data_IF_989954298715
#
_entry.id   IF_989954298715
#
_cell.length_a   1.000
_cell.length_b   1.000
_cell.length_c   1.000
_cell.angle_alpha   90.00
_cell.angle_beta   90.00
_cell.angle_gamma   90.00
#
_symmetry.space_group_name_H-M   'P 1'
#
loop_
_entity.id
_entity.type
_entity.pdbx_description
1 polymer ?
#
# COMPACT_ATOMS: atom_id res chain seq x y z
N UNK A 1 77.94 37.63 -8.35
CA UNK A 1 76.95 37.91 -7.06
C UNK A 1 75.54 37.88 -8.33
N UNK A 2 75.52 38.95 -9.33
CA UNK A 2 74.14 38.25 -10.40
C UNK A 2 73.61 37.07 -10.64
N UNK A 3 74.16 36.08 -10.71
CA UNK A 3 74.13 34.52 -10.81
C UNK A 3 73.15 33.97 -9.52
N UNK A 4 73.52 34.65 -8.08
CA UNK A 4 73.32 33.84 -7.27
C UNK A 4 71.86 34.32 -6.98
N UNK A 5 72.03 36.02 -7.29
CA UNK A 5 70.38 36.49 -7.10
C UNK A 5 69.09 35.30 -8.12
N UNK A 6 69.68 35.16 -8.94
CA UNK A 6 68.89 34.98 -10.15
C UNK A 6 68.41 33.56 -9.72
N UNK A 7 69.36 32.86 -9.15
CA UNK A 7 69.09 31.56 -8.67
C UNK A 7 68.51 31.52 -7.20
N UNK A 8 68.40 32.72 -6.51
CA UNK A 8 67.92 33.00 -5.25
C UNK A 8 66.43 33.54 -5.57
N UNK A 9 66.01 34.29 -6.60
CA UNK A 9 64.83 34.54 -7.29
C UNK A 9 63.97 33.44 -7.63
N UNK A 10 64.39 32.22 -8.67
CA UNK A 10 63.86 31.29 -8.64
C UNK A 10 63.25 30.15 -8.04
N UNK A 11 63.84 30.50 -6.95
CA UNK A 11 63.36 29.63 -5.46
C UNK A 11 62.64 29.92 -5.07
N UNK A 12 62.79 31.37 -4.86
CA UNK A 12 61.08 32.09 -3.98
C UNK A 12 60.01 32.28 -5.03
N UNK A 13 60.14 31.68 -5.81
CA UNK A 13 59.19 31.92 -7.23
C UNK A 13 58.29 30.44 -6.97
N UNK A 14 59.28 29.61 -7.30
CA UNK A 14 58.45 28.09 -7.27
C UNK A 14 58.40 27.67 -5.50
N UNK A 15 58.98 28.14 -4.80
CA UNK A 15 58.58 27.77 -3.30
C UNK A 15 57.41 28.63 -3.15
N UNK A 16 56.79 29.80 -3.74
CA UNK A 16 54.96 30.52 -3.52
C UNK A 16 54.53 29.47 -4.82
N UNK A 17 54.80 29.41 -5.72
CA UNK A 17 53.89 28.35 -6.62
C UNK A 17 53.10 27.33 -5.95
N UNK A 18 54.53 27.00 -5.25
CA UNK A 18 54.05 25.60 -4.75
C UNK A 18 53.24 25.38 -3.45
N UNK A 19 53.19 26.21 -2.42
CA UNK A 19 52.22 26.53 -1.47
C UNK A 19 50.91 26.98 -1.59
N UNK A 20 50.64 27.96 -3.01
CA UNK A 20 49.87 28.66 -3.52
C UNK A 20 48.59 27.17 -3.97
N UNK A 21 49.59 26.36 -4.95
CA UNK A 21 49.03 25.00 -5.21
C UNK A 21 48.22 24.24 -4.12
N UNK A 22 48.75 24.11 -3.08
CA UNK A 22 48.74 23.58 -1.81
C UNK A 22 47.29 24.04 -1.47
N UNK A 23 47.31 25.31 -1.53
CA UNK A 23 45.86 26.36 -0.81
C UNK A 23 44.82 26.22 -1.59
N UNK A 24 44.65 25.81 -2.71
CA UNK A 24 43.72 26.18 -3.71
C UNK A 24 42.92 24.54 -3.54
N UNK A 25 44.19 23.36 -3.52
CA UNK A 25 43.61 21.87 -3.36
C UNK A 25 42.73 22.02 -2.07
N UNK A 26 43.30 22.72 -0.89
CA UNK A 26 42.44 22.45 0.60
C UNK A 26 41.25 23.47 0.19
N UNK A 27 41.06 24.66 -0.19
CA UNK A 27 39.87 25.24 -0.32
C UNK A 27 38.45 24.13 -1.24
N UNK A 28 39.38 23.63 -2.17
CA UNK A 28 38.10 22.61 -3.10
C UNK A 28 38.14 21.43 -2.64
N UNK A 29 38.70 21.09 -1.73
CA UNK A 29 38.44 19.86 -0.35
C UNK A 29 37.36 20.06 0.28
N UNK A 30 37.34 21.80 1.27
CA UNK A 30 36.95 21.94 2.21
C UNK A 30 35.30 22.91 1.23
N UNK A 31 35.50 23.13 0.21
CA UNK A 31 34.33 23.53 -0.94
C UNK A 31 33.57 21.85 -0.88
N UNK A 32 33.91 20.77 -1.11
CA UNK A 32 33.65 19.73 -1.48
C UNK A 32 32.84 19.18 -0.22
N UNK A 33 33.86 19.31 0.87
CA UNK A 33 32.90 18.56 2.13
C UNK A 33 31.81 19.68 2.81
N UNK A 34 31.95 20.46 2.44
CA UNK A 34 30.83 21.66 2.53
C UNK A 34 29.59 21.46 1.95
N UNK A 35 29.63 21.23 0.08
CA UNK A 35 28.64 20.69 -0.36
C UNK A 35 28.02 19.60 0.00
N UNK A 36 29.06 18.31 -0.35
CA UNK A 36 28.14 16.88 0.56
C UNK A 36 27.68 17.47 2.13
N UNK A 37 28.09 17.99 3.12
CA UNK A 37 27.47 18.31 4.19
C UNK A 37 26.42 18.59 3.82
N UNK A 38 26.06 20.02 3.49
CA UNK A 38 24.41 21.37 3.21
C UNK A 38 23.63 19.61 2.48
N UNK A 39 23.85 18.96 1.31
CA UNK A 39 22.94 18.06 0.54
C UNK A 39 22.43 16.56 1.77
N UNK A 40 23.79 16.41 2.71
CA UNK A 40 23.48 15.19 3.69
C UNK A 40 22.36 15.88 4.76
N UNK A 41 22.27 17.13 5.17
CA UNK A 41 21.13 17.86 5.85
C UNK A 41 19.90 18.56 5.00
N UNK A 42 20.41 18.47 4.19
CA UNK A 42 19.12 18.60 3.33
C UNK A 42 17.82 17.12 2.94
N UNK A 43 18.95 15.93 2.57
CA UNK A 43 18.11 15.12 2.48
C UNK A 43 17.69 14.41 4.39
N UNK A 44 18.15 14.74 5.25
CA UNK A 44 17.78 14.51 6.05
C UNK A 44 16.41 15.43 6.37
N UNK A 45 16.45 16.58 6.56
CA UNK A 45 15.28 17.64 6.56
C UNK A 45 14.10 17.23 5.99
N UNK A 46 14.14 16.35 4.52
CA UNK A 46 13.47 15.93 3.90
C UNK A 46 12.76 14.50 4.23
N UNK A 47 13.54 13.54 4.60
CA UNK A 47 13.37 12.45 5.19
C UNK A 47 12.62 12.33 6.15
N UNK A 48 12.93 13.76 7.28
CA UNK A 48 12.06 13.75 8.79
C UNK A 48 10.59 14.55 7.97
N UNK A 49 10.31 15.33 7.25
CA UNK A 49 8.95 15.74 6.44
C UNK A 49 8.42 14.78 6.18
N UNK A 50 8.95 13.65 5.67
CA UNK A 50 7.87 12.75 4.90
C UNK A 50 7.83 11.97 5.81
N UNK A 51 8.41 11.40 7.39
CA UNK A 51 8.13 10.46 8.25
C UNK A 51 7.05 11.13 8.89
N UNK A 52 7.21 12.87 9.01
CA UNK A 52 5.66 13.45 9.78
C UNK A 52 5.06 13.67 9.31
N UNK A 53 4.70 13.82 8.07
CA UNK A 53 3.39 13.76 6.68
C UNK A 53 3.03 11.93 6.81
N UNK A 54 3.71 11.18 6.71
CA UNK A 54 3.19 9.54 7.17
C UNK A 54 2.31 9.26 8.49
N UNK A 55 3.00 9.69 9.57
CA UNK A 55 2.59 9.94 10.86
C UNK A 55 1.33 10.40 10.74
N UNK A 56 1.22 11.75 10.03
CA UNK A 56 0.06 12.60 10.44
C UNK A 56 -1.21 12.21 9.37
N UNK A 57 -0.78 11.54 8.04
CA UNK A 57 -1.88 10.68 7.34
C UNK A 57 -2.11 9.46 8.06
N UNK A 58 -1.56 8.76 8.80
CA UNK A 58 -1.94 7.51 9.60
C UNK A 58 -3.09 7.43 10.07
N UNK A 59 -2.45 8.68 11.64
CA UNK A 59 -3.37 9.10 12.38
C UNK A 59 -5.04 9.79 12.03
N UNK A 60 -4.77 10.19 10.69
CA UNK A 60 -5.93 10.71 10.22
C UNK A 60 -6.63 10.06 9.34
N UNK A 61 -6.13 8.84 8.78
CA UNK A 61 -6.74 7.51 8.51
C UNK A 61 -7.30 6.66 9.61
N UNK A 62 -7.08 6.58 10.30
CA UNK A 62 -6.92 5.50 11.72
C UNK A 62 -8.64 6.11 12.35
N UNK A 63 -7.94 7.65 12.73
CA UNK A 63 -9.53 8.30 12.87
C UNK A 63 -10.56 8.26 12.15
N UNK A 64 -10.42 8.60 10.99
CA UNK A 64 -11.68 8.36 9.96
C UNK A 64 -12.00 6.43 10.34
N UNK A 65 -11.32 5.30 9.81
CA UNK A 65 -12.02 4.39 10.11
C UNK A 65 -12.40 4.19 10.92
N UNK A 66 -11.85 5.17 12.12
CA UNK A 66 -12.89 4.55 13.52
C UNK A 66 -13.84 5.45 13.86
N UNK A 67 -14.09 6.44 13.28
CA UNK A 67 -15.12 7.19 12.86
C UNK A 67 -16.55 6.34 12.24
N UNK A 68 -16.12 6.30 11.01
CA UNK A 68 -16.66 5.28 10.12
C UNK A 68 -17.30 3.77 10.88
N UNK A 69 -16.38 3.40 11.43
CA UNK A 69 -16.76 2.25 11.80
C UNK A 69 -18.07 2.53 13.19
N UNK A 70 -17.91 3.59 14.13
CA UNK A 70 -18.82 3.99 15.00
C UNK A 70 -19.95 4.31 14.16
N UNK A 71 -19.66 4.96 13.13
CA UNK A 71 -21.10 5.32 12.72
C UNK A 71 -22.13 4.34 12.15
N UNK A 72 -21.26 3.49 11.76
CA UNK A 72 -22.08 1.92 11.02
C UNK A 72 -22.42 1.10 12.10
N UNK A 73 -21.80 1.10 13.26
CA UNK A 73 -22.69 0.46 14.84
C UNK A 73 -23.53 0.89 15.09
N UNK A 74 -23.75 2.01 14.73
CA UNK A 74 -24.59 3.00 15.57
C UNK A 74 -25.86 2.78 14.75
N UNK A 75 -25.75 2.93 12.96
CA UNK A 75 -26.79 2.46 12.08
C UNK A 75 -27.07 1.27 12.59
N UNK A 76 -26.36 0.41 12.62
CA UNK A 76 -27.08 -0.96 13.08
C UNK A 76 -27.31 -1.55 14.02
N UNK A 77 -27.37 -0.41 15.33
CA UNK A 77 -28.51 -0.58 16.45
C UNK A 77 -29.58 0.11 16.07
N UNK A 78 -29.48 1.22 15.21
CA UNK A 78 -30.72 2.13 15.09
C UNK A 78 -31.44 1.03 13.94
N UNK A 79 -31.12 0.54 12.88
CA UNK A 79 -31.78 -0.06 12.21
C UNK A 79 -32.46 -1.49 12.94
N UNK A 80 -31.49 -2.13 14.05
CA UNK A 80 -32.19 -3.72 15.05
C UNK A 80 -33.10 -3.06 15.88
N UNK A 81 -33.11 -1.87 16.58
CA UNK A 81 -34.16 -0.93 17.02
C UNK A 81 -35.30 -0.76 16.36
N UNK A 82 -35.42 -0.37 15.42
CA UNK A 82 -36.75 -0.38 14.92
C UNK A 82 -36.97 -1.76 14.57
N UNK A 83 -36.31 -2.70 13.86
CA UNK A 83 -36.76 -3.80 13.59
C UNK A 83 -37.28 -4.51 14.84
N UNK A 84 -36.91 -4.23 15.84
CA UNK A 84 -37.41 -5.10 16.98
C UNK A 84 -39.27 -4.17 17.82
N UNK A 85 -39.03 -2.69 17.65
CA UNK A 85 -39.94 -2.16 17.55
C UNK A 85 -41.02 -2.08 16.67
N UNK A 86 -40.71 -2.71 15.27
CA UNK A 86 -41.87 -3.15 14.69
C UNK A 86 -42.10 -4.48 14.63
N UNK A 87 -41.48 -5.35 15.16
CA UNK A 87 -41.58 -6.86 15.59
C UNK A 87 -42.91 -6.88 16.58
N UNK A 88 -42.24 -5.97 17.84
CA UNK A 88 -42.90 -5.78 18.92
C UNK A 88 -44.88 -5.20 18.79
N UNK A 89 -44.15 -4.07 17.91
CA UNK A 89 -45.80 -3.61 17.54
C UNK A 89 -46.44 -4.61 16.69
N UNK A 90 -45.88 -5.50 15.85
CA UNK A 90 -46.58 -6.66 14.80
C UNK A 90 -47.01 -7.23 15.66
N UNK A 91 -46.52 -7.91 17.18
CA UNK A 91 -47.02 -9.24 17.81
C UNK A 91 -48.18 -8.66 18.38
N UNK A 92 -48.44 -7.39 18.69
CA UNK A 92 -49.04 -6.65 19.45
C UNK A 92 -50.88 -6.52 19.27
N UNK A 93 -49.98 -6.52 17.63
CA UNK A 93 -51.39 -6.29 16.42
C UNK A 93 -52.31 -7.22 15.90
N UNK A 94 -51.70 -8.78 16.28
CA UNK A 94 -52.29 -9.66 15.06
C UNK A 94 -51.75 -10.99 16.12
N UNK A 95 -52.47 -11.88 16.38
CA UNK A 95 -52.78 -13.72 16.56
C UNK A 95 -51.80 -13.94 14.42
N UNK A 96 -50.43 -13.33 14.64
CA UNK A 96 -49.90 -13.85 13.35
C UNK A 96 -49.26 -14.98 12.78
N UNK A 97 -49.86 -15.85 11.84
CA UNK A 97 -49.43 -17.44 11.51
C UNK A 97 -48.21 -17.00 11.03
N UNK A 98 -47.07 -17.88 10.86
CA UNK A 98 -45.94 -18.52 11.43
C UNK A 98 -45.09 -17.73 9.55
N UNK A 99 -45.85 -17.96 8.74
CA UNK A 99 -45.49 -17.14 7.53
C UNK A 99 -45.27 -15.66 7.57
N UNK A 100 -45.14 -15.35 8.29
CA UNK A 100 -44.92 -13.61 8.26
C UNK A 100 -43.66 -13.65 9.04
N UNK A 101 -42.98 -14.39 9.52
CA UNK A 101 -42.01 -14.65 10.52
C UNK A 101 -41.49 -15.11 9.55
N UNK A 102 -41.10 -16.11 8.70
CA UNK A 102 -40.34 -16.85 7.69
C UNK A 102 -40.27 -15.48 6.72
N UNK A 103 -40.94 -14.51 5.93
CA UNK A 103 -40.77 -13.75 5.17
C UNK A 103 -39.79 -12.05 5.89
N UNK A 104 -40.23 -12.16 6.64
CA UNK A 104 -39.06 -10.76 7.84
C UNK A 104 -37.81 -11.41 7.50
N UNK A 105 -37.48 -12.78 7.97
CA UNK A 105 -35.77 -13.50 8.22
C UNK A 105 -35.48 -13.48 6.70
N UNK A 106 -36.23 -13.90 5.52
CA UNK A 106 -35.78 -14.22 4.58
C UNK A 106 -35.17 -12.46 3.94
N UNK A 107 -35.88 -11.32 4.57
CA UNK A 107 -35.95 -10.04 4.01
C UNK A 107 -34.49 -9.58 4.85
N UNK A 108 -34.15 -9.94 5.99
CA UNK A 108 -33.10 -9.83 6.63
C UNK A 108 -31.79 -10.25 5.81
N UNK A 109 -31.77 -11.69 5.88
CA UNK A 109 -31.05 -12.35 4.71
C UNK A 109 -30.39 -11.65 3.46
N UNK A 110 -31.62 -11.42 2.92
CA UNK A 110 -30.91 -10.72 1.58
C UNK A 110 -30.72 -9.96 1.55
N UNK A 111 -30.90 -8.21 2.86
CA UNK A 111 -29.81 -7.76 3.09
C UNK A 111 -28.82 -7.53 3.59
N UNK A 112 -28.65 -8.80 4.39
CA UNK A 112 -27.22 -8.79 4.87
C UNK A 112 -26.01 -9.50 3.92
N UNK A 113 -26.76 -10.38 2.97
CA UNK A 113 -25.94 -10.73 1.69
C UNK A 113 -25.55 -9.45 0.45
N UNK A 114 -26.39 -8.95 0.53
CA UNK A 114 -26.06 -7.35 -0.14
C UNK A 114 -24.78 -6.65 0.84
N UNK A 115 -24.97 -6.86 1.82
CA UNK A 115 -24.16 -5.66 2.41
C UNK A 115 -22.73 -6.52 2.75
N UNK A 116 -22.43 -7.90 2.58
CA UNK A 116 -21.33 -8.70 2.56
C UNK A 116 -20.66 -8.38 1.23
N UNK A 117 -21.57 -8.62 -0.24
CA UNK A 117 -20.99 -8.28 -1.00
C UNK A 117 -20.27 -7.07 -1.26
N UNK A 118 -21.41 -5.98 -1.01
CA UNK A 118 -20.58 -4.90 -1.48
C UNK A 118 -19.68 -4.32 -0.36
N UNK A 119 -19.66 -4.53 1.10
CA UNK A 119 -18.75 -3.89 1.45
C UNK A 119 -17.49 -4.84 2.24
N UNK A 120 -17.74 -6.32 2.30
CA UNK A 120 -16.46 -7.03 2.24
C UNK A 120 -15.88 -7.72 0.81
N UNK A 121 -16.76 -7.45 -0.12
CA UNK A 121 -16.52 -8.30 -1.62
C UNK A 121 -16.80 -9.79 -0.96
N UNK A 122 -17.17 -10.52 -0.33
CA UNK A 122 -17.38 -12.09 0.70
C UNK A 122 -18.55 -12.44 -0.36
N UNK A 123 -18.08 -13.00 -1.70
CA UNK A 123 -19.07 -13.62 -2.32
C UNK A 123 -19.40 -14.97 -1.81
N UNK A 124 -18.56 -15.63 -1.08
CA UNK A 124 -18.82 -16.99 -0.70
C UNK A 124 -20.03 -16.65 0.72
N UNK A 125 -19.79 -15.91 1.47
CA UNK A 125 -21.17 -15.46 2.61
C UNK A 125 -21.84 -14.86 1.72
N UNK A 126 -22.02 -14.28 0.91
CA UNK A 126 -23.16 -13.27 0.46
C UNK A 126 -24.23 -14.71 -0.48
N UNK A 127 -23.48 -15.82 -1.44
CA UNK A 127 -23.90 -16.66 -1.69
C UNK A 127 -24.09 -17.78 -0.65
N UNK A 128 -23.82 -18.39 0.32
CA UNK A 128 -24.28 -18.94 1.67
C UNK A 128 -26.04 -17.89 2.22
N UNK A 129 -25.64 -16.83 2.50
CA UNK A 129 -26.96 -16.29 2.45
C UNK A 129 -28.19 -16.11 1.63
N UNK A 130 -27.63 -16.20 0.10
CA UNK A 130 -28.77 -15.94 -0.65
C UNK A 130 -29.36 -17.43 -0.29
N UNK A 131 -28.67 -18.26 -0.64
CA UNK A 131 -28.97 -19.82 -0.47
C UNK A 131 -30.43 -20.08 0.51
N UNK A 132 -29.98 -19.59 2.05
CA UNK A 132 -30.73 -19.76 3.05
C UNK A 132 -31.91 -18.75 3.03
N UNK A 133 -32.06 -17.45 2.27
CA UNK A 133 -32.95 -16.81 2.01
C UNK A 133 -33.91 -17.63 1.22
N UNK A 134 -33.37 -18.26 -0.02
CA UNK A 134 -34.36 -18.84 -0.27
C UNK A 134 -34.81 -20.18 0.14
N UNK A 135 -34.56 -20.74 0.38
CA UNK A 135 -35.03 -21.75 1.76
C UNK A 135 -36.21 -21.45 2.56
N UNK A 136 -35.88 -19.99 3.63
CA UNK A 136 -36.39 -19.88 3.88
C UNK A 136 -38.20 -18.99 3.06
N UNK A 137 -38.08 -18.26 1.99
CA UNK A 137 -38.96 -18.00 1.34
C UNK A 137 -39.82 -19.37 0.61
N UNK A 138 -39.20 -20.39 0.08
CA UNK A 138 -39.98 -22.20 -0.08
C UNK A 138 -40.48 -22.47 0.95
N UNK A 139 -40.22 -22.76 2.50
CA UNK A 139 -40.45 -22.98 3.63
C UNK A 139 -42.18 -21.83 3.39
N UNK A 140 -42.32 -20.76 3.36
CA UNK A 140 -43.03 -20.13 3.28
C UNK A 140 -44.54 -20.33 2.12
N UNK A 141 -44.17 -21.23 1.72
CA UNK A 141 -45.42 -21.68 -0.06
C UNK A 141 -45.68 -20.75 -0.34
N UNK A 142 -45.55 -19.81 -0.65
CA UNK A 142 -46.39 -18.71 -1.11
C UNK A 142 -46.03 -17.88 -2.57
N UNK A 143 -46.91 -18.42 -3.24
CA UNK A 143 -46.44 -18.49 -4.76
C UNK A 143 -46.43 -16.72 -4.90
N UNK A 144 -46.72 -16.02 -4.42
CA UNK A 144 -45.95 -14.39 -4.91
C UNK A 144 -45.15 -13.95 -4.60
N UNK A 145 -44.35 -14.90 -3.99
CA UNK A 145 -42.61 -14.66 -3.48
C UNK A 145 -41.79 -15.38 -5.04
N UNK A 146 -42.69 -16.43 -6.00
CA UNK A 146 -41.89 -16.65 -7.02
C UNK A 146 -40.94 -15.69 -7.78
N UNK A 147 -41.15 -14.75 -8.27
CA UNK A 147 -40.46 -13.65 -8.82
C UNK A 147 -39.22 -13.30 -7.99
N UNK A 148 -39.43 -13.15 -6.53
CA UNK A 148 -38.04 -13.07 -5.73
C UNK A 148 -36.85 -14.27 -6.23
N UNK A 149 -37.91 -15.37 -5.57
CA UNK A 149 -36.88 -16.42 -5.52
C UNK A 149 -35.80 -16.61 -6.88
N UNK A 150 -36.64 -16.05 -8.19
CA UNK A 150 -36.31 -16.21 -9.51
C UNK A 150 -34.99 -14.95 -9.49
N UNK A 151 -35.14 -13.68 -8.85
CA UNK A 151 -33.87 -12.87 -8.64
C UNK A 151 -33.09 -13.83 -8.11
N UNK A 152 -33.02 -14.09 -6.63
CA UNK A 152 -31.78 -14.89 -5.99
C UNK A 152 -31.00 -15.63 -6.65
N UNK A 153 -31.80 -16.89 -7.50
CA UNK A 153 -31.46 -17.60 -8.59
C UNK A 153 -30.37 -17.09 -9.52
N UNK A 154 -31.04 -16.03 -9.94
CA UNK A 154 -29.98 -15.08 -11.22
C UNK A 154 -29.12 -14.36 -10.38
N UNK A 155 -28.70 -13.78 -9.33
CA UNK A 155 -28.00 -13.55 -8.14
C UNK A 155 -26.81 -14.18 -8.06
N UNK A 156 -27.37 -15.49 -7.60
CA UNK A 156 -26.64 -17.14 -7.23
C UNK A 156 -25.42 -17.19 -8.49
N UNK A 157 -26.55 -17.48 -9.75
CA UNK A 157 -25.82 -17.66 -10.67
C UNK A 157 -24.44 -16.68 -10.98
N UNK A 158 -24.86 -15.49 -11.01
CA UNK A 158 -23.73 -14.37 -11.16
C UNK A 158 -22.82 -14.41 -10.44
N UNK A 159 -23.15 -14.75 -9.30
CA UNK A 159 -21.70 -14.83 -7.56
C UNK A 159 -20.71 -16.33 -8.24
N UNK A 160 -21.27 -16.89 -8.80
CA UNK A 160 -20.72 -18.35 -9.71
C UNK A 160 -20.01 -17.93 -10.12
N UNK A 161 -20.42 -17.37 -11.13
CA UNK A 161 -19.44 -16.85 -12.80
C UNK A 161 -18.21 -16.16 -11.95
N UNK A 162 -18.17 -15.19 -10.78
CA UNK A 162 -17.10 -14.91 -10.53
C UNK A 162 -15.74 -15.71 -10.14
N UNK A 163 -14.44 -14.79 -11.30
CA UNK A 163 -13.55 -15.86 -10.72
C UNK A 163 -13.31 -16.06 -9.48
N UNK A 164 -12.51 -17.06 -9.16
CA UNK A 164 -11.67 -17.25 -7.62
C UNK A 164 -10.08 -16.83 -7.77
N UNK A 165 -9.30 -16.17 -7.03
CA UNK A 165 -8.67 -15.44 -7.17
C UNK A 165 -7.63 -16.63 -5.92
N UNK A 166 -6.96 -17.57 -6.34
CA UNK A 166 -5.65 -18.23 -5.56
C UNK A 166 -4.66 -16.94 -5.30
N UNK A 167 -5.17 -16.45 -4.10
CA UNK A 167 -4.37 -15.28 -3.15
C UNK A 167 -3.04 -16.61 -2.60
N UNK A 168 -3.46 -17.46 -2.38
CA UNK A 168 -2.67 -18.60 -1.54
C UNK A 168 -1.10 -18.65 -2.59
N UNK A 169 -2.05 -19.56 -3.85
CA UNK A 169 -0.98 -19.94 -5.09
C UNK A 169 -0.11 -18.36 -5.63
N UNK A 170 -0.65 -17.55 -5.73
CA UNK A 170 0.12 -16.13 -6.05
C UNK A 170 0.93 -15.94 -4.78
N UNK A 171 0.99 -15.93 -3.45
CA UNK A 171 1.59 -15.59 -2.48
C UNK A 171 3.26 -16.48 -2.88
N UNK A 172 3.00 -17.55 -2.79
CA UNK A 172 3.70 -18.85 -3.13
C UNK A 172 4.30 -18.61 -4.42
N UNK A 173 4.12 -18.47 -5.30
CA UNK A 173 4.68 -17.58 -6.58
C UNK A 173 5.58 -16.80 -6.63
N UNK A 174 4.83 -15.57 -5.77
CA UNK A 174 5.47 -14.37 -5.20
C UNK A 174 6.87 -14.56 -4.51
N UNK A 175 6.85 -15.44 -3.68
CA UNK A 175 7.79 -15.69 -2.64
C UNK A 175 9.05 -16.12 -3.30
N UNK A 176 8.73 -17.28 -3.99
CA UNK A 176 9.44 -18.39 -4.60
C UNK A 176 10.32 -17.24 -6.27
N UNK A 177 9.83 -16.43 -6.07
CA UNK A 177 10.45 -15.59 -7.23
C UNK A 177 10.87 -14.26 -6.54
N UNK A 178 10.64 -13.67 -5.37
CA UNK A 178 11.48 -13.47 -4.28
C UNK A 178 13.31 -13.92 -4.28
N UNK A 179 13.03 -14.94 -4.00
CA UNK A 179 13.84 -16.08 -3.39
C UNK A 179 15.14 -16.27 -4.57
N UNK A 180 14.69 -15.97 -5.69
CA UNK A 180 14.97 -16.15 -7.14
C UNK A 180 15.78 -15.47 -7.40
N UNK A 181 15.22 -13.93 -7.18
CA UNK A 181 16.05 -12.37 -7.15
C UNK A 181 17.10 -12.42 -5.94
N UNK A 182 16.94 -12.96 -4.90
CA UNK A 182 17.72 -12.85 -4.34
C UNK A 182 19.00 -13.47 -4.44
N UNK A 183 18.94 -14.55 -5.27
CA UNK A 183 19.97 -15.85 -5.64
C UNK A 183 20.81 -15.04 -6.59
N UNK A 184 20.48 -14.02 -7.47
CA UNK A 184 20.79 -13.22 -8.76
C UNK A 184 22.18 -12.90 -8.03
N UNK A 185 23.39 -13.21 -8.32
CA UNK A 185 24.70 -12.25 -8.19
C UNK A 185 24.67 -10.96 -9.02
N UNK A 186 24.93 -10.03 -8.52
CA UNK A 186 25.29 -8.91 -9.23
C UNK A 186 26.04 -8.75 -9.89
N UNK A 187 25.95 -8.72 -11.18
CA UNK A 187 26.92 -8.84 -12.40
C UNK A 187 28.21 -7.07 -11.96
N UNK A 188 29.01 -7.36 -11.45
CA UNK A 188 30.20 -6.25 -11.31
C UNK A 188 30.63 -6.35 -12.51
N UNK A 189 29.85 -5.93 -13.70
CA UNK A 189 30.99 -5.53 -14.75
C UNK A 189 31.91 -4.30 -14.26
N UNK A 190 32.62 -4.66 -13.15
CA UNK A 190 33.64 -3.66 -13.14
C UNK A 190 34.20 -3.67 -14.60
N UNK A 191 34.22 -2.94 -15.73
CA UNK A 191 34.94 -2.86 -16.75
C UNK A 191 36.24 -2.12 -16.10
N UNK A 192 36.99 -2.72 -15.83
CA UNK A 192 38.71 -2.61 -15.82
C UNK A 192 39.17 -2.26 -16.75
N UNK A 193 38.43 -0.89 -17.78
CA UNK A 193 39.50 -0.52 -18.99
C UNK A 193 39.68 0.45 -18.75
N UNK A 194 41.24 0.94 -19.01
CA UNK A 194 42.09 1.59 -18.67
C UNK A 194 42.78 2.08 -17.66
N UNK A 195 43.15 1.93 -16.59
CA UNK A 195 44.90 1.92 -15.80
C UNK A 195 45.64 0.73 -16.58
N UNK A 196 45.83 1.29 -17.77
CA UNK A 196 47.47 0.37 -18.76
C UNK A 196 47.41 0.94 -20.00
N UNK A 197 48.20 2.11 -20.33
CA UNK A 197 48.22 2.63 -21.36
C UNK A 197 48.52 4.14 -21.69
N UNK A 198 49.44 4.48 -20.78
CA UNK A 198 50.53 5.77 -20.82
C UNK A 198 50.93 5.88 -19.70
N UNK A 199 52.08 5.01 -19.36
CA UNK A 199 53.55 5.50 -19.42
C UNK A 199 54.49 5.36 -20.56
N UNK A 200 54.39 6.90 -20.78
CA UNK A 200 54.75 7.69 -21.62
C UNK A 200 56.22 7.67 -21.61
N UNK A 201 57.52 6.94 -21.81
CA UNK A 201 58.89 6.88 -21.18
C UNK A 201 59.61 8.16 -22.48
N UNK A 202 60.41 8.71 -21.82
CA UNK A 202 60.67 10.08 -22.30
C UNK A 202 62.50 9.40 -23.10
N UNK A 203 62.54 9.90 -24.41
CA UNK A 203 63.68 9.49 -25.04
C UNK A 203 64.86 9.93 -24.42
N UNK A 204 65.11 9.31 -23.93
CA UNK A 204 67.24 9.80 -24.11
C UNK A 204 68.00 9.40 -25.29
N UNK A 205 68.62 10.48 -25.70
CA UNK A 205 69.54 10.52 -26.81
C UNK A 205 69.30 12.11 -27.49
#
# INVERSE_FOLDING_TARGET
MVIILALALGLITWQGWQRLDSQQQRLDELAQQAQNSASQQAVSELESRIEEGEAERSQALESTVSELRSELDSYRSDINSTLDEVLTQLSQEQDTDERDWLHAEAAYLLRLANQRLQLEGDVEGAAALLRTADARLADADNPALTPVRREIANELAALDAVPQVDRTGIYLALNAQQERVAGLRLSQEIEERAVTSSIEQPPTG
#
